data_IF_264324239766
#
_entry.id   IF_264324239766
#
_cell.length_a   1.000
_cell.length_b   1.000
_cell.length_c   1.000
_cell.angle_alpha   90.00
_cell.angle_beta   90.00
_cell.angle_gamma   90.00
#
_symmetry.space_group_name_H-M   'P 1'
#
loop_
_entity.id
_entity.type
_entity.pdbx_description
1 polymer ?
#
# COMPACT_ATOMS: atom_id res chain seq x y z
N UNK A 1 32.98 91.62 4.55
CA UNK A 1 32.05 92.23 4.25
C UNK A 1 31.22 90.85 3.47
N UNK A 2 29.41 90.93 3.80
CA UNK A 2 28.39 90.60 3.33
C UNK A 2 28.39 89.59 2.55
N UNK A 3 27.48 88.68 2.05
CA UNK A 3 25.65 88.26 2.48
C UNK A 3 25.70 87.19 2.30
N UNK A 4 24.80 86.25 3.18
CA UNK A 4 23.89 85.90 3.33
C UNK A 4 22.53 85.40 2.58
N UNK A 5 22.19 84.32 3.03
CA UNK A 5 20.83 83.44 2.33
C UNK A 5 21.07 82.27 1.35
N UNK A 6 20.18 81.36 1.29
CA UNK A 6 18.71 81.05 2.07
C UNK A 6 18.51 79.63 1.34
N UNK A 7 17.55 78.86 2.69
CA UNK A 7 17.32 77.60 2.44
C UNK A 7 16.08 77.52 1.53
N UNK A 8 15.46 76.33 0.63
CA UNK A 8 14.58 75.73 1.29
C UNK A 8 14.94 73.93 0.94
N UNK A 9 14.80 72.96 1.31
CA UNK A 9 14.91 71.69 1.37
C UNK A 9 13.59 71.40 0.33
N UNK A 10 13.96 70.36 -0.08
CA UNK A 10 12.46 69.65 -1.19
C UNK A 10 12.77 68.52 -0.95
N UNK A 11 11.44 68.00 -0.62
CA UNK A 11 10.83 66.82 -0.17
C UNK A 11 10.94 66.16 -1.12
N UNK A 12 11.34 65.13 -1.73
CA UNK A 12 10.98 64.27 -3.02
C UNK A 12 9.99 63.37 -2.57
N UNK A 13 8.66 63.70 -2.73
CA UNK A 13 7.30 63.04 -2.72
C UNK A 13 7.59 62.02 -3.89
N UNK A 14 8.09 61.09 -3.42
CA UNK A 14 7.67 59.33 -4.16
C UNK A 14 6.70 59.54 -4.01
N UNK A 15 5.63 59.34 -5.16
CA UNK A 15 4.38 58.82 -5.45
C UNK A 15 4.47 57.12 -5.38
N UNK A 16 4.69 56.34 -4.39
CA UNK A 16 4.09 54.67 -4.89
C UNK A 16 2.71 55.28 -4.87
N UNK A 17 2.19 54.81 -6.73
CA UNK A 17 1.17 54.55 -6.70
C UNK A 17 0.86 52.52 -6.40
N UNK A 18 0.57 52.36 -5.54
CA UNK A 18 -0.20 51.24 -5.09
C UNK A 18 -1.23 50.79 -6.30
N UNK A 19 -1.09 50.04 -7.20
CA UNK A 19 -2.27 49.57 -8.51
C UNK A 19 -2.55 47.96 -7.41
N UNK A 20 -3.68 48.17 -6.60
CA UNK A 20 -3.89 46.58 -6.25
C UNK A 20 -4.55 46.07 -7.09
N UNK A 21 -3.29 44.76 -7.66
CA UNK A 21 -4.21 43.64 -8.88
C UNK A 21 -5.18 43.02 -7.39
N UNK A 22 -6.22 43.08 -7.20
CA UNK A 22 -7.29 42.27 -6.49
C UNK A 22 -6.82 40.49 -7.32
N UNK A 23 -5.66 39.68 -6.87
CA UNK A 23 -5.65 38.48 -7.42
C UNK A 23 -6.97 37.82 -6.21
N UNK A 24 -7.66 38.21 -6.94
CA UNK A 24 -8.32 36.82 -6.24
C UNK A 24 -7.58 35.35 -5.84
N UNK A 25 -7.41 35.36 -5.12
CA UNK A 25 -6.89 34.31 -4.92
C UNK A 25 -8.24 32.97 -4.47
N UNK A 26 -8.62 32.73 -5.55
CA UNK A 26 -9.87 31.46 -5.62
C UNK A 26 -8.80 30.36 -4.20
N UNK A 27 -9.74 30.78 -3.44
CA UNK A 27 -9.23 30.07 -2.06
C UNK A 27 -10.18 28.60 -2.70
N UNK A 28 -9.30 27.59 -3.10
CA UNK A 28 -10.24 26.42 -2.75
C UNK A 28 -10.70 26.01 -1.73
N UNK A 29 -11.80 25.37 -1.65
CA UNK A 29 -12.22 25.15 -0.40
C UNK A 29 -11.46 24.00 0.49
N UNK A 30 -11.53 24.65 1.40
CA UNK A 30 -10.36 23.15 2.06
C UNK A 30 -11.67 21.80 2.35
N UNK A 31 -11.44 21.15 1.56
CA UNK A 31 -11.86 19.90 1.45
C UNK A 31 -12.06 19.53 2.84
N UNK A 32 -12.95 19.57 3.55
CA UNK A 32 -12.51 18.86 5.03
C UNK A 32 -12.59 17.28 4.63
N UNK A 33 -11.18 17.12 5.60
CA UNK A 33 -11.03 15.56 5.26
C UNK A 33 -12.11 14.58 5.71
N UNK A 34 -12.76 13.40 4.85
CA UNK A 34 -13.58 12.34 4.52
C UNK A 34 -13.96 12.04 6.22
N UNK A 35 -14.76 12.21 6.84
CA UNK A 35 -15.22 11.88 8.13
C UNK A 35 -15.19 10.64 8.09
N UNK A 36 -13.89 9.86 8.91
CA UNK A 36 -13.58 8.89 9.34
C UNK A 36 -14.99 8.22 10.15
N UNK A 37 -15.78 7.42 9.44
CA UNK A 37 -17.09 6.48 10.58
C UNK A 37 -15.51 5.65 11.51
N UNK A 38 -15.84 6.35 13.06
CA UNK A 38 -15.39 5.66 14.01
C UNK A 38 -15.21 4.47 13.83
N UNK A 39 -13.97 3.61 13.85
CA UNK A 39 -13.89 2.15 13.27
C UNK A 39 -13.32 2.42 14.82
N UNK A 40 -14.29 0.96 15.55
CA UNK A 40 -13.81 1.07 16.63
C UNK A 40 -12.89 -0.19 16.68
N UNK A 41 -11.43 -0.09 16.72
CA UNK A 41 -10.62 -0.66 16.44
C UNK A 41 -10.26 -1.37 17.44
N UNK A 42 -10.51 -1.12 18.50
CA UNK A 42 -10.80 -2.14 19.87
C UNK A 42 -11.37 -3.52 20.08
N UNK A 43 -12.75 -3.24 19.49
CA UNK A 43 -14.03 -4.16 19.39
C UNK A 43 -13.52 -5.00 17.83
N UNK A 44 -13.02 -4.80 17.07
CA UNK A 44 -12.75 -5.32 15.58
C UNK A 44 -11.79 -6.29 16.31
N UNK A 45 -10.72 -5.71 16.81
CA UNK A 45 -9.37 -6.55 17.96
C UNK A 45 -9.88 -7.45 18.58
N UNK A 46 -10.58 -7.32 20.05
CA UNK A 46 -11.56 -8.01 20.21
C UNK A 46 -12.46 -9.54 19.73
N UNK A 47 -13.05 -9.18 18.80
CA UNK A 47 -13.58 -9.85 17.91
C UNK A 47 -12.82 -11.05 17.10
N UNK A 48 -11.56 -10.11 16.19
CA UNK A 48 -10.44 -11.10 15.72
C UNK A 48 -9.78 -11.67 16.64
N UNK A 49 -9.37 -10.97 17.95
CA UNK A 49 -8.45 -12.75 18.96
C UNK A 49 -9.59 -13.55 19.13
N UNK A 50 -10.94 -13.43 19.41
CA UNK A 50 -11.99 -14.53 19.84
C UNK A 50 -12.09 -15.48 18.81
N UNK A 51 -12.16 -15.23 17.29
CA UNK A 51 -12.07 -15.84 16.65
C UNK A 51 -10.85 -16.81 16.31
N UNK A 52 -10.18 -16.08 16.15
CA UNK A 52 -8.13 -16.45 16.02
C UNK A 52 -8.40 -17.56 17.34
N UNK A 53 -8.68 -17.51 18.28
CA UNK A 53 -8.71 -18.76 19.40
C UNK A 53 -9.62 -20.20 19.19
N UNK A 54 -10.51 -19.96 18.75
CA UNK A 54 -11.53 -20.87 18.61
C UNK A 54 -11.13 -21.67 17.01
N UNK A 55 -10.18 -20.73 16.25
CA UNK A 55 -10.05 -21.40 14.58
C UNK A 55 -8.71 -22.22 14.99
N UNK A 56 -8.03 -21.30 15.93
CA UNK A 56 -6.70 -22.34 16.56
C UNK A 56 -7.23 -23.39 17.30
N UNK A 57 -7.95 -23.50 17.98
CA UNK A 57 -8.92 -24.46 19.10
C UNK A 57 -8.97 -26.05 17.52
N UNK A 58 -9.93 -25.28 17.05
CA UNK A 58 -10.07 -26.51 16.03
C UNK A 58 -9.26 -27.20 14.79
N UNK A 59 -7.95 -25.85 14.55
CA UNK A 59 -7.18 -26.62 13.67
C UNK A 59 -5.75 -27.46 14.71
N UNK A 60 -5.90 -27.47 15.78
CA UNK A 60 -5.16 -28.46 16.89
C UNK A 60 -5.40 -29.12 16.61
N UNK A 61 -7.23 -29.53 16.98
CA UNK A 61 -7.66 -30.97 16.80
C UNK A 61 -7.69 -31.61 15.64
N UNK A 62 -7.73 -30.77 14.24
CA UNK A 62 -7.85 -31.45 12.99
C UNK A 62 -6.15 -32.03 12.96
N UNK A 63 -5.28 -30.79 13.39
CA UNK A 63 -3.88 -31.50 13.18
C UNK A 63 -3.34 -32.92 13.61
N UNK A 64 -4.12 -33.06 14.73
CA UNK A 64 -3.60 -34.24 15.74
C UNK A 64 -4.64 -35.29 15.48
N UNK A 65 -5.48 -35.19 14.39
CA UNK A 65 -6.12 -35.92 13.29
C UNK A 65 -5.64 -36.51 12.43
N UNK A 66 -4.59 -35.21 12.08
CA UNK A 66 -3.96 -36.07 10.39
C UNK A 66 -2.98 -37.30 10.49
N UNK A 67 -3.34 -38.42 9.64
CA UNK A 67 -2.57 -39.06 9.03
C UNK A 67 -1.32 -38.36 8.29
N UNK A 68 0.00 -39.14 8.24
CA UNK A 68 1.44 -38.71 8.60
C UNK A 68 1.61 -37.57 6.43
N UNK A 69 2.46 -37.03 6.38
CA UNK A 69 1.46 -35.45 5.26
C UNK A 69 2.41 -36.82 3.85
N UNK A 70 0.76 -37.20 3.11
CA UNK A 70 0.74 -37.34 1.74
C UNK A 70 1.69 -35.85 0.96
N UNK A 71 2.84 -36.57 0.31
CA UNK A 71 3.38 -35.67 -0.73
C UNK A 71 2.72 -35.05 -1.40
N UNK A 72 2.03 -33.70 -1.40
CA UNK A 72 1.34 -33.04 -1.84
C UNK A 72 2.14 -32.62 -3.53
N UNK A 73 1.74 -32.72 -4.44
CA UNK A 73 2.47 -32.22 -5.74
C UNK A 73 2.80 -30.99 -5.46
N UNK A 74 3.79 -30.37 -5.89
CA UNK A 74 4.12 -29.35 -5.61
C UNK A 74 3.20 -28.19 -6.56
N UNK A 75 2.75 -27.25 -5.66
CA UNK A 75 1.74 -26.40 -6.33
C UNK A 75 2.28 -25.55 -7.52
N UNK A 76 1.60 -25.50 -8.59
CA UNK A 76 2.44 -24.71 -9.57
C UNK A 76 2.38 -22.75 -9.12
N UNK A 77 3.31 -22.30 -9.31
CA UNK A 77 3.34 -20.98 -9.28
C UNK A 77 2.62 -20.48 -10.11
N UNK A 78 1.72 -19.42 -9.48
CA UNK A 78 0.38 -18.79 -9.77
C UNK A 78 0.75 -17.17 -10.66
N UNK A 79 1.56 -16.59 -9.54
CA UNK A 79 2.36 -15.29 -10.65
C UNK A 79 3.27 -15.02 -11.35
N UNK A 80 3.27 -14.96 -12.65
CA UNK A 80 4.12 -14.78 -13.56
C UNK A 80 4.85 -13.73 -13.87
N UNK A 81 6.51 -13.72 -13.83
CA UNK A 81 6.98 -12.28 -14.20
C UNK A 81 7.57 -12.38 -15.51
N UNK A 82 7.89 -11.22 -16.26
CA UNK A 82 8.25 -11.70 -17.33
C UNK A 82 9.54 -12.46 -17.66
N UNK A 83 9.93 -13.38 -17.27
CA UNK A 83 11.23 -14.02 -17.17
C UNK A 83 12.60 -13.51 -17.12
N UNK A 84 12.49 -12.40 -16.92
CA UNK A 84 14.02 -11.16 -16.99
C UNK A 84 14.00 -10.98 -15.49
N UNK A 85 15.02 -11.34 -14.88
CA UNK A 85 15.47 -11.52 -13.55
C UNK A 85 15.05 -10.04 -13.12
N UNK A 86 15.32 -8.64 -14.16
CA UNK A 86 15.79 -7.03 -13.67
C UNK A 86 13.72 -6.94 -13.75
N UNK A 87 12.95 -7.92 -14.19
CA UNK A 87 12.02 -7.38 -14.50
C UNK A 87 10.48 -8.58 -13.22
N UNK A 88 12.05 -8.65 -11.83
CA UNK A 88 10.71 -9.34 -10.83
C UNK A 88 9.89 -9.05 -10.81
N UNK A 89 9.63 -7.04 -10.67
CA UNK A 89 8.54 -6.30 -9.86
C UNK A 89 7.62 -6.07 -10.87
N UNK A 90 7.52 -6.84 -12.04
CA UNK A 90 6.61 -6.72 -13.49
C UNK A 90 5.95 -7.82 -13.14
N UNK A 91 4.14 -8.02 -13.22
CA UNK A 91 3.53 -8.79 -13.65
C UNK A 91 3.65 -9.03 -15.24
N UNK A 92 3.61 -10.27 -15.40
CA UNK A 92 4.15 -10.65 -16.95
C UNK A 92 2.48 -10.49 -17.85
N UNK A 93 1.55 -10.36 -17.71
CA UNK A 93 0.65 -9.74 -18.49
C UNK A 93 0.55 -8.61 -18.75
N UNK A 94 0.85 -7.88 -17.97
CA UNK A 94 0.84 -5.91 -18.04
C UNK A 94 2.35 -5.35 -18.09
N UNK A 95 3.64 -6.49 -18.14
CA UNK A 95 4.64 -5.85 -18.73
C UNK A 95 4.48 -5.46 -19.82
N UNK A 96 4.99 -4.30 -20.37
CA UNK A 96 5.38 -3.46 -21.60
C UNK A 96 7.11 -2.91 -21.80
N UNK A 97 7.47 -3.33 -20.79
CA UNK A 97 9.26 -2.68 -20.74
C UNK A 97 9.60 -2.32 -19.63
N UNK A 98 10.34 -1.69 -19.45
CA UNK A 98 11.44 -0.74 -18.32
C UNK A 98 10.98 0.32 -18.64
N UNK A 99 10.22 0.83 -17.45
CA UNK A 99 10.49 2.16 -17.38
C UNK A 99 11.41 2.64 -16.76
N UNK A 100 11.47 3.84 -16.83
CA UNK A 100 12.79 4.88 -15.80
C UNK A 100 12.73 4.90 -14.85
N UNK A 101 13.54 5.31 -14.12
CA UNK A 101 13.48 5.31 -12.36
C UNK A 101 12.58 6.76 -12.09
N UNK A 102 12.71 7.37 -12.89
CA UNK A 102 11.71 8.78 -12.33
C UNK A 102 10.06 8.07 -12.40
N UNK A 103 9.86 7.70 -13.33
CA UNK A 103 8.10 7.22 -13.91
C UNK A 103 8.43 5.62 -12.73
N UNK A 104 9.59 5.42 -12.34
CA UNK A 104 9.18 4.12 -11.69
C UNK A 104 8.78 4.75 -9.90
N UNK A 105 9.49 5.77 -9.49
CA UNK A 105 8.94 5.98 -8.57
C UNK A 105 7.81 6.85 -8.34
N UNK A 106 7.48 7.81 -9.73
CA UNK A 106 6.24 8.53 -9.75
C UNK A 106 5.01 7.21 -10.03
N UNK A 107 5.20 6.12 -10.36
CA UNK A 107 3.79 5.30 -10.41
C UNK A 107 4.09 4.35 -8.81
N UNK A 108 5.29 4.06 -8.55
CA UNK A 108 5.12 2.97 -6.71
C UNK A 108 4.42 4.34 -5.85
N UNK A 109 4.59 5.56 -6.08
CA UNK A 109 3.87 6.56 -5.07
C UNK A 109 2.60 6.59 -5.20
N UNK A 110 2.00 6.69 -7.08
CA UNK A 110 0.87 6.90 -6.99
C UNK A 110 -0.14 5.26 -6.54
N UNK A 111 0.93 3.86 -6.76
CA UNK A 111 0.13 2.52 -6.57
C UNK A 111 0.11 2.42 -5.17
N UNK A 112 0.73 2.95 -4.04
CA UNK A 112 0.99 3.09 -2.77
C UNK A 112 -0.51 3.97 -2.48
N UNK A 113 -0.44 5.29 -2.99
CA UNK A 113 -1.86 5.67 -3.12
C UNK A 113 -3.11 5.32 -3.42
N UNK A 114 -3.38 4.78 -4.10
CA UNK A 114 -4.19 4.28 -4.95
C UNK A 114 -4.43 3.05 -4.18
N UNK A 115 -3.42 1.84 -3.32
CA UNK A 115 -3.79 0.95 -2.71
C UNK A 115 -4.51 1.57 -1.28
N UNK A 116 -4.38 2.76 -0.84
CA UNK A 116 -4.79 3.20 0.43
C UNK A 116 -5.76 3.58 0.20
N UNK A 117 -6.18 4.29 -0.44
CA UNK A 117 -7.49 4.81 -1.14
C UNK A 117 -8.20 3.81 -1.26
N UNK A 118 -8.12 2.68 -1.44
CA UNK A 118 -9.22 1.97 -2.13
C UNK A 118 -9.30 0.68 -1.22
N UNK A 119 -8.98 0.47 -0.42
CA UNK A 119 -8.64 0.11 1.26
C UNK A 119 -9.44 0.65 1.96
N UNK A 120 -9.08 1.79 2.37
CA UNK A 120 -10.17 3.05 2.98
C UNK A 120 -11.69 2.76 3.07
N UNK A 121 -11.67 2.68 1.32
CA UNK A 121 -12.77 3.08 0.79
C UNK A 121 -13.91 1.81 0.77
N UNK A 122 -13.21 0.47 1.03
CA UNK A 122 -13.97 -1.02 1.31
C UNK A 122 -13.73 -1.25 2.42
N UNK A 123 -13.49 -0.23 3.72
CA UNK A 123 -12.89 -0.87 4.69
C UNK A 123 -12.15 -1.82 5.72
N UNK A 124 -10.61 -1.97 4.35
CA UNK A 124 -9.95 -3.02 4.21
C UNK A 124 -9.13 -2.45 5.37
N UNK A 125 -8.87 -3.01 6.69
CA UNK A 125 -7.84 -3.00 7.20
C UNK A 125 -6.47 -4.01 7.22
N UNK A 126 -5.19 -2.95 6.52
CA UNK A 126 -3.88 -2.92 5.53
C UNK A 126 -2.82 -2.66 6.37
N UNK A 127 -1.57 -2.74 6.45
CA UNK A 127 -0.39 -2.25 6.56
C UNK A 127 0.66 -2.32 5.79
N UNK A 128 1.52 -1.00 5.86
CA UNK A 128 2.71 -1.42 4.48
C UNK A 128 4.06 -2.32 5.97
N UNK A 129 4.74 -2.80 4.72
CA UNK A 129 5.41 -4.31 5.75
C UNK A 129 6.63 -3.60 4.64
N UNK A 130 7.67 -4.49 5.29
CA UNK A 130 9.04 -4.61 4.54
C UNK A 130 9.85 -2.95 4.34
N UNK A 131 10.50 -3.24 3.00
CA UNK A 131 10.95 -1.71 2.55
C UNK A 131 10.27 -0.84 2.36
N UNK A 132 9.02 -0.83 2.26
CA UNK A 132 8.09 0.27 2.02
C UNK A 132 7.38 0.53 3.33
N UNK A 133 7.83 0.00 4.59
CA UNK A 133 7.02 -0.04 6.14
C UNK A 133 8.55 1.17 6.43
N UNK A 134 9.66 0.79 6.10
CA UNK A 134 11.11 1.23 6.45
C UNK A 134 11.44 2.76 5.57
N UNK A 135 10.88 2.71 4.58
CA UNK A 135 10.97 4.11 4.45
C UNK A 135 10.04 5.19 4.79
N UNK A 136 8.67 4.20 4.77
CA UNK A 136 7.69 5.68 5.17
C UNK A 136 8.32 6.11 6.80
N UNK A 137 8.78 5.05 7.58
CA UNK A 137 9.42 5.33 9.09
C UNK A 137 10.39 6.47 9.32
N UNK A 138 11.33 6.11 7.98
CA UNK A 138 12.18 7.28 8.05
C UNK A 138 11.64 8.61 7.64
N UNK A 139 11.24 8.87 6.62
CA UNK A 139 11.01 10.21 6.03
C UNK A 139 9.45 10.43 4.91
N UNK A 140 8.34 9.39 5.72
CA UNK A 140 7.08 9.26 4.78
C UNK A 140 7.25 8.95 3.08
N UNK A 141 8.53 8.40 2.90
CA UNK A 141 8.68 8.18 1.29
C UNK A 141 9.47 7.10 1.14
N UNK A 142 9.31 6.52 -0.44
CA UNK A 142 9.34 5.51 -0.83
C UNK A 142 10.87 5.04 -0.78
N UNK A 143 11.81 4.05 -0.41
CA UNK A 143 13.18 4.33 -0.90
C UNK A 143 13.58 4.72 -2.22
N UNK A 144 14.76 5.19 -2.53
CA UNK A 144 15.14 6.22 -3.55
C UNK A 144 15.65 4.66 -4.54
N UNK A 145 16.13 3.62 -3.91
CA UNK A 145 16.18 2.76 -4.53
C UNK A 145 15.80 1.46 -4.30
N UNK A 146 14.13 1.36 -3.83
CA UNK A 146 13.27 0.67 -4.02
C UNK A 146 12.57 0.29 -5.43
N UNK A 147 12.36 -1.12 -5.96
CA UNK A 147 11.77 -1.33 -7.02
C UNK A 147 10.55 -2.01 -6.86
N UNK A 148 9.95 -2.44 -5.73
CA UNK A 148 8.81 -2.86 -5.17
C UNK A 148 8.04 -2.18 -3.99
N UNK A 149 7.04 -2.62 -3.55
CA UNK A 149 6.08 -2.29 -2.88
C UNK A 149 5.31 -3.45 -1.78
N UNK A 150 5.21 -3.04 -0.68
CA UNK A 150 4.94 -4.31 0.21
C UNK A 150 4.09 -4.01 1.06
N UNK A 151 2.34 -4.91 1.06
CA UNK A 151 1.58 -4.61 2.16
C UNK A 151 1.14 -5.52 2.69
N UNK A 152 0.59 -6.01 3.93
CA UNK A 152 0.57 -6.78 4.96
C UNK A 152 -1.28 -6.73 5.06
N UNK A 153 -1.99 -8.02 5.50
CA UNK A 153 -3.11 -8.08 5.49
C UNK A 153 -3.59 -8.84 6.81
N UNK A 154 -4.77 -8.98 7.76
CA UNK A 154 -4.85 -10.06 8.48
C UNK A 154 -5.49 -11.58 7.02
N UNK A 155 -5.33 -12.75 8.08
CA UNK A 155 -5.56 -13.64 7.19
C UNK A 155 -7.52 -13.56 7.11
N UNK A 156 -8.26 -13.06 8.40
CA UNK A 156 -9.45 -13.25 7.88
C UNK A 156 -9.80 -11.81 6.60
N UNK A 157 -9.31 -10.62 6.46
CA UNK A 157 -8.92 -10.07 5.66
C UNK A 157 -8.75 -10.28 4.47
N UNK A 158 -7.67 -11.52 4.24
CA UNK A 158 -7.18 -11.83 3.11
C UNK A 158 -8.37 -12.86 2.32
N UNK A 159 -8.99 -13.72 3.38
CA UNK A 159 -10.61 -14.42 2.87
C UNK A 159 -11.49 -13.45 2.23
N UNK A 160 -11.69 -12.29 3.16
CA UNK A 160 -12.68 -11.72 2.76
C UNK A 160 -12.46 -10.69 1.17
N UNK A 161 -11.52 -10.05 1.08
CA UNK A 161 -10.75 -10.23 -0.41
C UNK A 161 -10.96 -10.90 -1.49
N UNK A 162 -10.31 -12.38 -1.14
CA UNK A 162 -10.33 -13.46 -2.25
C UNK A 162 -11.95 -14.22 -2.84
N UNK A 163 -13.19 -13.66 -1.45
CA UNK A 163 -14.23 -14.10 -1.55
C UNK A 163 -15.18 -12.70 -2.44
N UNK A 164 -14.97 -11.37 -2.33
CA UNK A 164 -15.71 -10.55 -2.53
C UNK A 164 -15.00 -9.65 -3.71
N UNK A 165 -13.36 -9.61 -4.35
CA UNK A 165 -12.79 -8.51 -4.34
C UNK A 165 -11.85 -9.04 -4.98
N UNK A 166 -11.69 -10.21 -5.26
CA UNK A 166 -10.65 -10.92 -6.42
C UNK A 166 -11.34 -10.72 -7.78
N UNK A 167 -10.28 -10.17 -8.30
CA UNK A 167 -9.79 -9.54 -9.96
C UNK A 167 -11.11 -8.62 -9.87
N UNK A 168 -11.05 -7.57 -8.69
CA UNK A 168 -11.96 -5.92 -9.64
C UNK A 168 -10.63 -4.81 -9.93
N UNK A 169 -11.35 -4.52 -10.67
CA UNK A 169 -10.81 -3.34 -11.11
C UNK A 169 -10.92 -1.75 -10.46
N UNK A 170 -9.50 -1.06 -10.15
CA UNK A 170 -10.50 0.42 -9.64
C UNK A 170 -9.21 1.31 -10.65
N UNK A 171 -10.36 2.17 -10.96
CA UNK A 171 -9.66 3.50 -11.76
C UNK A 171 -9.19 4.42 -10.76
N UNK A 172 -8.17 4.77 -10.82
CA UNK A 172 -7.34 6.05 -9.40
C UNK A 172 -7.51 7.12 -10.80
N UNK A 173 -7.68 8.18 -10.37
CA UNK A 173 -7.58 9.73 -10.64
C UNK A 173 -6.76 10.66 -9.76
N UNK A 174 -5.91 10.98 -10.08
CA UNK A 174 -5.05 12.03 -9.24
C UNK A 174 -4.93 13.12 -9.48
N UNK A 175 -6.34 14.08 -10.30
CA UNK A 175 -5.91 15.69 -10.81
C UNK A 175 -4.93 16.50 -10.72
N UNK A 176 -4.03 16.26 -9.20
CA UNK A 176 -2.65 17.39 -9.33
C UNK A 176 -2.03 17.24 -9.99
N UNK A 177 -2.18 16.09 -10.49
CA UNK A 177 -0.52 15.95 -10.90
C UNK A 177 -0.87 15.08 -12.52
N UNK A 178 -1.91 14.80 -12.58
CA UNK A 178 -2.64 14.76 -14.25
C UNK A 178 -2.50 12.67 -14.33
N UNK A 179 -2.32 12.16 -13.16
CA UNK A 179 -2.04 10.87 -12.94
C UNK A 179 -3.54 10.27 -13.11
N UNK A 180 -3.50 9.14 -14.03
CA UNK A 180 -4.69 8.42 -14.22
C UNK A 180 -4.28 6.83 -14.16
N UNK A 181 -4.74 5.96 -13.68
CA UNK A 181 -4.47 4.51 -13.84
C UNK A 181 -5.33 3.61 -13.47
N UNK A 182 -5.40 2.14 -14.16
CA UNK A 182 -6.53 1.49 -14.09
C UNK A 182 -5.34 0.15 -12.94
N UNK A 183 -5.72 0.24 -12.05
CA UNK A 183 -5.38 -1.17 -11.11
C UNK A 183 -6.15 -2.50 -10.61
N UNK A 184 -5.84 -3.29 -11.03
CA UNK A 184 -6.22 -4.35 -10.67
C UNK A 184 -5.80 -5.41 -9.25
N UNK A 185 -6.85 -5.52 -8.32
CA UNK A 185 -6.45 -7.05 -7.49
C UNK A 185 -6.82 -8.10 -7.91
N UNK A 186 -5.91 -8.79 -8.16
CA UNK A 186 -5.53 -10.33 -7.98
C UNK A 186 -5.09 -10.93 -6.81
N UNK A 187 -6.01 -12.43 -6.30
CA UNK A 187 -5.63 -12.89 -5.28
C UNK A 187 -5.37 -14.36 -5.73
N UNK A 188 -4.33 -14.52 -5.64
CA UNK A 188 -3.64 -16.24 -5.51
C UNK A 188 -4.28 -17.38 -4.90
N UNK A 189 -4.78 -18.35 -5.56
CA UNK A 189 -5.98 -19.33 -5.27
C UNK A 189 -5.21 -20.10 -4.21
N UNK A 190 -3.97 -20.11 -4.64
CA UNK A 190 -3.13 -20.92 -2.86
C UNK A 190 -3.09 -19.86 -1.37
N UNK A 191 -3.97 -18.46 -1.31
CA UNK A 191 -4.17 -17.90 -0.02
C UNK A 191 -4.25 -18.52 1.07
N UNK A 192 -4.94 -19.71 0.67
CA UNK A 192 -5.29 -20.60 2.05
C UNK A 192 -4.57 -21.84 2.18
N UNK A 193 -3.43 -21.81 1.74
CA UNK A 193 -2.23 -22.76 2.11
C UNK A 193 -1.23 -21.72 3.15
N UNK A 194 -1.23 -21.53 4.33
CA UNK A 194 -0.78 -20.71 4.77
C UNK A 194 0.67 -21.26 5.42
N UNK A 195 1.02 -22.37 5.24
CA UNK A 195 2.37 -23.51 5.38
C UNK A 195 3.17 -22.76 4.39
N UNK A 196 4.44 -22.73 4.23
CA UNK A 196 5.86 -21.94 3.36
C UNK A 196 5.66 -22.72 2.09
N UNK A 197 5.31 -23.97 2.10
CA UNK A 197 5.14 -25.19 1.08
C UNK A 197 5.96 -24.45 0.06
N UNK A 198 5.97 -24.94 -1.29
CA UNK A 198 7.40 -24.30 -1.91
C UNK A 198 7.30 -22.97 -2.38
N UNK A 199 8.56 -21.99 -2.82
CA UNK A 199 8.65 -21.16 -2.58
C UNK A 199 8.03 -19.94 -3.97
N UNK A 200 7.19 -21.28 -4.77
CA UNK A 200 6.32 -20.50 -5.91
C UNK A 200 4.92 -19.60 -5.40
N UNK A 201 5.02 -19.94 -4.33
CA UNK A 201 3.00 -19.13 -3.99
C UNK A 201 3.30 -18.48 -2.55
N UNK A 202 4.52 -17.79 -2.05
CA UNK A 202 4.72 -17.09 -0.59
C UNK A 202 3.71 -15.45 -0.88
N UNK A 203 3.91 -15.37 -2.09
CA UNK A 203 2.75 -13.97 -2.35
C UNK A 203 1.17 -14.82 -2.32
N UNK A 204 0.13 -13.57 -1.76
CA UNK A 204 -1.33 -13.62 -1.37
C UNK A 204 -1.98 -13.16 -2.35
N UNK A 205 -1.33 -12.17 -2.92
CA UNK A 205 -1.94 -11.36 -3.64
C UNK A 205 -1.03 -10.05 -4.37
N UNK A 206 -1.76 -9.59 -5.08
CA UNK A 206 -1.08 -8.16 -6.12
C UNK A 206 -2.21 -7.15 -6.09
N UNK A 207 -1.45 -6.32 -6.23
CA UNK A 207 -2.14 -4.74 -6.57
C UNK A 207 -1.43 -4.07 -7.52
N UNK A 208 -1.74 -4.59 -9.06
CA UNK A 208 -1.24 -4.13 -10.10
C UNK A 208 -1.77 -3.05 -10.67
N UNK A 209 -0.56 -1.97 -11.60
CA UNK A 209 -0.62 -1.12 -12.15
C UNK A 209 -1.25 -2.00 -14.37
N UNK A 210 -1.89 -1.39 -14.68
CA UNK A 210 -2.10 -2.74 -15.65
C UNK A 210 -1.65 -1.83 -16.74
N UNK A 211 -1.03 -0.42 -16.71
CA UNK A 211 -0.17 0.29 -17.59
C UNK A 211 0.84 0.26 -17.77
N UNK A 212 1.78 -0.54 -16.46
CA UNK A 212 3.37 -0.32 -16.54
C UNK A 212 3.21 -1.84 -15.66
N UNK A 213 2.80 -2.90 -15.74
CA UNK A 213 2.81 -4.14 -14.69
C UNK A 213 3.65 -4.01 -13.55
N UNK A 214 3.60 -2.48 -12.63
CA UNK A 214 4.31 -2.45 -11.48
C UNK A 214 3.21 -3.16 -10.39
N UNK A 215 3.72 -3.28 -9.24
CA UNK A 215 2.68 -3.98 -8.07
C UNK A 215 3.04 -3.84 -7.09
N UNK A 216 2.05 -3.79 -6.03
CA UNK A 216 2.43 -4.30 -4.57
C UNK A 216 2.53 -5.62 -4.44
N UNK A 217 2.95 -5.98 -3.79
CA UNK A 217 2.87 -7.74 -2.98
C UNK A 217 2.02 -7.68 -2.06
N UNK A 218 0.98 -8.69 -1.88
CA UNK A 218 0.43 -8.22 -0.74
C UNK A 218 0.62 -9.59 0.09
N UNK A 219 0.82 -9.54 1.59
CA UNK A 219 1.04 -11.16 2.32
C UNK A 219 -0.05 -10.94 3.21
N UNK A 220 -0.51 -12.31 3.42
CA UNK A 220 -1.46 -12.32 4.53
C UNK A 220 -0.90 -12.67 5.91
N UNK A 221 -0.89 -12.28 7.17
CA UNK A 221 -0.56 -13.21 8.47
C UNK A 221 -1.51 -13.75 9.36
N UNK A 222 -1.17 -14.73 9.41
CA UNK A 222 -1.90 -15.71 10.31
C UNK A 222 -1.19 -16.67 11.55
N UNK A 223 -1.58 -16.90 12.19
CA UNK A 223 -1.06 -18.04 13.24
C UNK A 223 -1.03 -19.29 12.97
N UNK A 224 -0.19 -19.32 11.83
CA UNK A 224 0.64 -20.59 11.54
C UNK A 224 1.34 -22.06 12.09
N UNK A 225 1.41 -21.36 13.50
CA UNK A 225 2.10 -22.72 14.30
C UNK A 225 1.59 -22.31 15.74
N UNK A 226 0.27 -22.19 15.67
CA UNK A 226 -0.83 -21.70 16.94
C UNK A 226 -0.40 -22.81 17.95
N UNK A 227 -0.08 -24.63 17.96
CA UNK A 227 0.04 -25.15 18.96
C UNK A 227 1.82 -25.28 19.59
N UNK A 228 2.15 -24.89 18.23
CA UNK A 228 3.93 -25.03 18.64
C UNK A 228 4.59 -24.03 19.18
N UNK A 229 3.83 -22.35 18.51
CA UNK A 229 4.41 -21.06 19.26
C UNK A 229 3.07 -20.34 19.07
N UNK A 230 2.40 -20.56 20.26
CA UNK A 230 0.92 -19.88 21.00
C UNK A 230 0.92 -18.15 20.92
N UNK A 231 0.31 -16.81 20.33
CA UNK A 231 0.44 -15.98 20.22
C UNK A 231 1.69 -15.24 18.66
N UNK A 232 2.63 -16.46 17.85
CA UNK A 232 3.26 -15.65 16.86
C UNK A 232 2.44 -15.74 15.88
N UNK A 233 2.24 -14.62 15.18
CA UNK A 233 1.84 -14.34 13.74
C UNK A 233 2.57 -14.49 12.79
N UNK A 234 2.75 -15.15 11.57
CA UNK A 234 3.45 -14.85 10.60
C UNK A 234 3.06 -15.34 9.50
N UNK A 235 3.95 -14.44 8.29
CA UNK A 235 3.29 -15.14 7.08
C UNK A 235 3.99 -16.32 6.39
N UNK A 236 4.02 -16.52 4.73
CA UNK A 236 4.46 -17.75 4.56
C UNK A 236 5.88 -17.52 4.16
N UNK A 237 6.31 -16.91 4.05
CA UNK A 237 8.00 -16.20 4.09
C UNK A 237 8.82 -16.44 5.50
N UNK A 238 8.02 -16.90 6.16
CA UNK A 238 8.67 -16.84 7.81
C UNK A 238 8.98 -15.81 8.84
N UNK A 239 8.32 -14.56 8.32
CA UNK A 239 8.65 -13.35 8.62
C UNK A 239 7.36 -13.29 10.45
N UNK A 240 7.73 -13.37 11.19
CA UNK A 240 7.25 -13.74 12.47
C UNK A 240 6.96 -12.27 13.35
N UNK A 241 6.04 -12.29 14.48
CA UNK A 241 5.50 -11.12 14.71
C UNK A 241 5.11 -11.67 16.21
N UNK A 242 5.48 -10.72 17.32
CA UNK A 242 5.04 -11.09 18.49
C UNK A 242 4.47 -9.76 19.75
#
# INVERSE_FOLDING_TARGET
MHLQNYIPSILLVIVVTYTTIATCAVVNPVVEPPTIKEINFEKNLEKNAKRLKLKNHKLAIEEMAMEPPVRKQAEPKYFQEPGVAAAGHYDGRFYIGFVTDEERQRTLTHLVRAWLQWTQSQGIETWLAHGTLLGWWWNNQILPWDTDLDVQVSEATLKSMAENLNMTTWTYNFEEDNFQRDYLLDINPYWTSRLRGTAANLIDGRWIDKSTGLFIDITGLSQTHGVTRPGVISCKNLHRYK
#
